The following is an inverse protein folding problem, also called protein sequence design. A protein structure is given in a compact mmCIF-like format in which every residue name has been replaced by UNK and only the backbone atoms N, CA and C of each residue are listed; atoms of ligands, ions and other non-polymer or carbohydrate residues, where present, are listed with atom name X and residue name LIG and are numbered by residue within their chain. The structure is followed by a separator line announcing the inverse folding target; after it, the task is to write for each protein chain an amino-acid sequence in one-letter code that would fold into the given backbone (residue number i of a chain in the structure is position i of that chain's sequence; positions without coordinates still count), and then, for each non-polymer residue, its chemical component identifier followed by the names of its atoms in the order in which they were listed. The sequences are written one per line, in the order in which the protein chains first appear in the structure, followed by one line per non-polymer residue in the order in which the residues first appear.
data_IF_311152978287
#
_entry.id   IF_311152978287
#
_cell.length_a   1.000
_cell.length_b   1.000
_cell.length_c   1.000
_cell.angle_alpha   90.00
_cell.angle_beta   90.00
_cell.angle_gamma   90.00
#
_symmetry.space_group_name_H-M   'P 1'
#
loop_
_entity.id
_entity.type
_entity.pdbx_description
1 polymer ?
#
# COMPACT_ATOMS: atom_id res chain seq x y z
N UNK A 1 12.35 1.66 14.33
CA UNK A 1 12.95 0.75 13.20
C UNK A 1 14.44 1.05 13.29
N UNK A 2 15.59 0.42 13.04
CA UNK A 2 16.76 0.64 12.59
C UNK A 2 17.19 -0.70 11.87
N UNK A 3 17.95 -0.26 10.78
CA UNK A 3 18.42 -1.24 9.93
C UNK A 3 19.77 -1.83 10.30
N UNK A 4 19.77 -3.13 10.49
CA UNK A 4 20.99 -3.65 11.52
C UNK A 4 21.49 -5.01 10.63
N UNK A 5 22.52 -5.49 10.04
CA UNK A 5 23.09 -6.96 9.34
C UNK A 5 21.96 -7.47 8.58
N UNK A 6 20.90 -6.38 7.51
CA UNK A 6 20.13 -7.25 6.97
C UNK A 6 18.61 -7.14 7.21
N UNK A 7 18.48 -6.97 8.51
CA UNK A 7 17.14 -6.94 9.13
C UNK A 7 16.97 -5.48 9.38
N UNK A 8 15.51 -5.55 9.29
CA UNK A 8 14.71 -4.27 10.60
C UNK A 8 14.73 -4.96 11.80
N UNK A 9 14.95 -4.18 12.85
CA UNK A 9 14.96 -4.00 14.10
C UNK A 9 14.04 -3.08 14.89
N UNK A 10 13.26 -3.08 15.75
CA UNK A 10 12.16 -1.96 16.07
C UNK A 10 13.17 -1.95 17.38
N UNK A 11 13.35 -0.54 17.07
CA UNK A 11 13.84 0.27 18.84
C UNK A 11 13.47 0.98 19.74
N UNK A 12 12.09 0.36 20.01
CA UNK A 12 11.48 0.52 21.10
C UNK A 12 9.89 -0.82 20.87
N UNK A 13 9.48 -1.19 21.61
CA UNK A 13 8.35 -1.63 21.57
C UNK A 13 7.42 -0.67 21.16
N UNK A 14 6.77 -1.13 20.02
CA UNK A 14 5.67 -0.52 19.12
C UNK A 14 4.73 0.61 19.65
N UNK A 15 4.53 1.64 19.47
CA UNK A 15 3.83 2.47 20.32
C UNK A 15 2.66 2.95 19.41
N UNK A 16 2.26 1.76 18.63
CA UNK A 16 1.46 1.94 17.74
C UNK A 16 -0.12 1.00 17.96
N UNK A 17 -0.91 2.20 18.48
CA UNK A 17 -2.61 2.46 18.15
C UNK A 17 -2.61 1.39 17.45
N UNK A 18 -3.60 -0.08 17.47
CA UNK A 18 -4.07 -0.95 16.53
C UNK A 18 -4.64 -0.28 15.57
N UNK A 19 -3.63 -0.50 14.08
CA UNK A 19 -4.31 0.23 13.17
C UNK A 19 -5.51 -0.88 12.61
N UNK A 20 -6.42 -1.04 12.72
CA UNK A 20 -7.37 -1.51 12.36
C UNK A 20 -9.07 -1.19 11.94
N UNK A 21 -9.39 -0.89 10.64
CA UNK A 21 -10.46 0.04 10.01
C UNK A 21 -9.57 1.27 9.49
N UNK A 22 -8.84 1.28 8.97
CA UNK A 22 -8.49 2.28 7.87
C UNK A 22 -9.37 2.94 6.86
N UNK A 23 -9.79 3.94 7.05
CA UNK A 23 -10.86 4.89 6.03
C UNK A 23 -10.13 3.76 4.50
N UNK A 24 -11.00 3.59 3.75
CA UNK A 24 -10.50 2.76 1.85
C UNK A 24 -9.36 3.61 1.61
N UNK A 25 -9.50 4.96 1.80
CA UNK A 25 -8.56 6.17 1.48
C UNK A 25 -7.05 6.13 2.01
N UNK A 26 -6.90 5.75 2.69
CA UNK A 26 -5.76 5.46 3.43
C UNK A 26 -5.54 4.62 3.26
N UNK A 27 -5.89 3.04 3.20
CA UNK A 27 -5.08 1.69 2.93
C UNK A 27 -4.91 1.99 1.41
N UNK A 28 -5.16 2.52 0.55
CA UNK A 28 -5.33 1.97 -0.83
C UNK A 28 -3.85 2.97 -0.70
N UNK A 29 -3.56 3.95 0.36
CA UNK A 29 -2.65 5.23 -0.31
C UNK A 29 -1.21 4.43 0.72
N UNK A 30 -1.32 3.68 1.70
CA UNK A 30 0.03 2.99 2.30
C UNK A 30 -0.21 1.71 1.24
N UNK A 31 -0.87 1.05 0.81
CA UNK A 31 -0.76 0.06 -0.81
C UNK A 31 0.19 0.69 -1.85
N UNK A 32 -0.14 1.40 -2.44
CA UNK A 32 0.52 2.30 -3.28
C UNK A 32 1.73 2.69 -2.87
N UNK A 33 1.97 3.68 -2.06
CA UNK A 33 3.49 3.93 -1.14
C UNK A 33 4.12 2.69 -0.98
N UNK A 34 3.50 1.41 -0.82
CA UNK A 34 4.57 0.32 -0.45
C UNK A 34 4.91 -0.07 -1.66
N UNK A 35 4.39 -0.61 -2.53
CA UNK A 35 4.80 -0.67 -4.04
C UNK A 35 5.77 -0.33 -4.99
N UNK A 36 5.79 1.29 -3.86
CA UNK A 36 6.54 2.20 -4.58
C UNK A 36 7.88 2.42 -4.48
N UNK A 37 8.04 1.37 -3.26
CA UNK A 37 9.03 1.38 -2.38
C UNK A 37 10.88 0.80 -3.28
N UNK A 38 11.61 1.32 -3.69
CA UNK A 38 12.85 0.83 -4.63
C UNK A 38 13.53 -0.02 -3.61
N UNK A 39 12.86 -1.18 -2.92
CA UNK A 39 14.06 -2.08 -2.01
C UNK A 39 15.07 -1.34 -1.55
N UNK A 40 15.18 0.28 -1.26
CA UNK A 40 16.27 0.78 -0.77
C UNK A 40 16.16 0.64 1.10
N UNK A 41 16.72 0.19 1.56
CA UNK A 41 17.32 -0.48 3.21
C UNK A 41 16.92 0.90 3.77
N UNK A 42 17.41 1.89 3.56
CA UNK A 42 16.48 3.20 4.37
C UNK A 42 15.17 3.56 4.34
N UNK A 43 14.88 3.36 2.65
CA UNK A 43 13.27 3.96 2.67
C UNK A 43 12.51 2.52 2.97
N UNK A 44 12.83 1.68 2.89
CA UNK A 44 12.10 0.39 3.85
C UNK A 44 11.69 1.04 5.11
N UNK A 45 13.03 0.95 5.93
CA UNK A 45 13.10 1.53 7.81
C UNK A 45 12.35 3.41 7.45
N UNK A 46 12.55 3.96 6.63
CA UNK A 46 11.58 5.16 6.84
C UNK A 46 10.40 4.81 6.95
N UNK A 47 9.73 3.89 5.82
CA UNK A 47 8.23 3.63 5.85
C UNK A 47 8.02 2.76 7.00
N UNK A 48 8.84 1.36 7.61
CA UNK A 48 8.07 1.07 8.69
C UNK A 48 8.37 2.01 9.67
N UNK A 49 9.31 3.21 10.17
CA UNK A 49 9.08 3.84 11.24
C UNK A 49 7.65 5.16 10.87
N UNK A 50 7.33 4.84 10.19
CA UNK A 50 6.39 6.11 9.54
C UNK A 50 4.65 5.93 10.27
N UNK A 51 4.57 4.67 10.09
CA UNK A 51 3.39 3.54 9.86
C UNK A 51 3.40 2.87 11.31
N UNK A 52 4.67 2.28 11.88
CA UNK A 52 5.16 1.50 13.31
C UNK A 52 3.97 0.38 12.95
N UNK A 53 3.83 -0.25 12.27
CA UNK A 53 3.46 -1.85 11.96
C UNK A 53 3.43 -2.91 12.52
N UNK A 54 4.76 -3.25 13.18
CA UNK A 54 4.39 -4.48 13.80
C UNK A 54 4.00 -4.51 15.82
N UNK A 55 3.03 -4.94 15.65
CA UNK A 55 2.71 -5.38 17.01
C UNK A 55 3.23 -6.16 17.80
N UNK A 56 4.13 -5.93 18.49
CA UNK A 56 4.68 -6.78 20.09
C UNK A 56 6.56 -7.53 20.10
N UNK A 57 6.71 -7.21 20.67
CA UNK A 57 7.81 -7.82 21.97
C UNK A 57 9.24 -7.57 20.92
N UNK A 58 10.40 -7.05 21.76
CA UNK A 58 11.04 -6.09 21.46
C UNK A 58 12.34 -7.25 21.14
N UNK A 59 12.23 -8.36 20.48
CA UNK A 59 13.07 -9.57 19.99
C UNK A 59 13.05 -10.06 18.64
N UNK A 60 11.71 -9.68 17.98
CA UNK A 60 11.49 -9.64 16.38
C UNK A 60 11.99 -9.17 15.61
N UNK A 61 12.81 -9.56 14.83
CA UNK A 61 13.55 -9.00 13.61
C UNK A 61 12.62 -9.40 12.50
N UNK A 62 12.59 -8.72 11.03
CA UNK A 62 12.13 -8.53 10.16
C UNK A 62 13.10 -8.81 8.86
N UNK A 63 13.87 -9.54 8.31
CA UNK A 63 14.62 -9.90 7.54
C UNK A 63 13.86 -8.63 5.91
N UNK A 64 15.21 -8.10 5.54
CA UNK A 64 14.81 -6.78 4.77
C UNK A 64 14.51 -7.48 3.01
N UNK A 65 15.56 -9.00 3.45
CA UNK A 65 15.04 -10.01 2.06
C UNK A 65 13.44 -10.18 1.66
N UNK A 66 12.68 -10.38 2.75
CA UNK A 66 11.36 -10.88 3.23
C UNK A 66 10.44 -9.60 2.49
N UNK A 67 11.08 -8.54 3.02
CA UNK A 67 10.52 -6.84 2.59
C UNK A 67 10.28 -7.34 1.00
N UNK A 68 11.46 -6.93 0.37
CA UNK A 68 11.89 -6.94 -1.05
C UNK A 68 11.10 -7.56 -1.50
N UNK A 69 10.55 -9.08 -1.32
CA UNK A 69 9.83 -9.87 -1.47
C UNK A 69 8.76 -9.38 -1.88
N UNK A 70 7.95 -8.94 -0.46
CA UNK A 70 6.57 -9.02 -0.13
C UNK A 70 6.48 -7.53 -1.03
N UNK A 71 7.21 -6.54 -1.36
CA UNK A 71 7.00 -5.46 -2.09
C UNK A 71 6.95 -5.67 -3.56
N UNK A 72 8.04 -7.03 -4.33
CA UNK A 72 7.53 -7.29 -5.38
C UNK A 72 6.38 -7.46 -6.04
N UNK A 73 5.90 -8.80 -4.96
CA UNK A 73 4.75 -9.60 -5.13
C UNK A 73 3.62 -8.84 -5.33
N UNK A 74 3.47 -8.04 -4.14
CA UNK A 74 2.30 -6.98 -4.32
C UNK A 74 2.20 -6.03 -5.20
N UNK A 75 3.35 -5.57 -5.79
CA UNK A 75 3.90 -5.08 -7.24
C UNK A 75 3.34 -5.87 -8.56
N UNK A 76 3.25 -6.83 -8.69
CA UNK A 76 3.51 -7.66 -9.47
C UNK A 76 1.67 -8.19 -9.35
N UNK A 77 1.12 -8.47 -8.30
CA UNK A 77 -0.31 -8.41 -7.93
C UNK A 77 -0.93 -7.12 -9.04
N UNK A 78 -0.76 -6.18 -8.46
CA UNK A 78 -1.40 -4.48 -8.94
C UNK A 78 -0.74 -4.48 -9.93
N UNK A 79 0.01 -4.80 -10.72
CA UNK A 79 0.21 -4.61 -12.33
C UNK A 79 -0.30 -6.01 -12.98
N UNK A 80 -0.56 -7.07 -12.62
CA UNK A 80 -1.55 -7.84 -13.13
C UNK A 80 -2.96 -7.63 -13.45
N UNK A 81 -3.28 -7.22 -12.32
CA UNK A 81 -4.55 -6.59 -12.25
C UNK A 81 -5.08 -5.06 -13.06
N UNK A 82 -3.94 -4.08 -13.49
CA UNK A 82 -4.08 -3.40 -14.09
C UNK A 82 -3.97 -4.02 -15.70
N UNK A 83 -3.21 -4.57 -16.34
CA UNK A 83 -3.48 -5.48 -16.70
C UNK A 83 -4.54 -6.36 -17.90
N UNK A 84 -5.29 -6.61 -16.75
CA UNK A 84 -6.66 -7.36 -16.87
C UNK A 84 -5.95 -8.51 -17.13
N UNK A 85 -4.61 -9.19 -16.27
CA UNK A 85 -4.82 -10.65 -16.11
C UNK A 85 -5.28 -11.04 -14.59
N UNK A 86 -6.16 -10.90 -14.82
CA UNK A 86 -7.03 -11.29 -13.43
C UNK A 86 -6.76 -12.49 -12.63
N UNK A 87 -6.21 -13.53 -13.44
CA UNK A 87 -6.06 -15.15 -12.33
C UNK A 87 -5.08 -14.97 -12.12
N UNK A 88 -3.81 -14.45 -13.15
CA UNK A 88 -2.25 -14.55 -12.94
C UNK A 88 -2.39 -13.27 -11.14
N UNK A 89 -3.06 -12.48 -11.30
CA UNK A 89 -3.31 -11.56 -10.12
C UNK A 89 -3.47 -12.32 -8.94
N UNK A 90 -4.97 -13.02 -9.15
CA UNK A 90 -5.50 -13.95 -7.89
C UNK A 90 -4.65 -14.67 -7.65
N UNK A 91 -4.01 -15.85 -8.87
CA UNK A 91 -3.16 -16.63 -8.10
C UNK A 91 -1.79 -16.18 -7.46
N UNK A 92 -1.02 -15.34 -7.65
CA UNK A 92 -0.27 -14.65 -6.75
C UNK A 92 -0.42 -13.60 -5.61
N UNK A 93 -1.89 -13.00 -5.73
CA UNK A 93 -2.32 -12.91 -4.12
C UNK A 93 -2.36 -14.42 -3.64
N UNK A 94 -2.95 -15.17 -3.66
CA UNK A 94 -3.22 -16.49 -2.82
C UNK A 94 -1.85 -16.69 -2.22
N UNK A 95 -0.84 -17.13 -3.41
CA UNK A 95 0.45 -17.20 -2.92
C UNK A 95 1.07 -16.83 -1.78
N UNK A 96 0.79 -15.50 -1.60
CA UNK A 96 1.24 -13.91 -0.79
C UNK A 96 0.49 -13.63 0.49
N UNK A 97 -1.11 -13.89 0.13
CA UNK A 97 -1.40 -14.11 1.41
C UNK A 97 -1.51 -15.73 2.17
N UNK A 98 -1.07 -16.90 1.44
CA UNK A 98 -1.00 -17.88 2.25
C UNK A 98 0.75 -18.03 3.16
N UNK A 99 1.13 -16.92 2.75
CA UNK A 99 2.80 -16.85 3.63
C UNK A 99 2.52 -16.36 4.68
N UNK A 100 1.92 -15.44 4.63
CA UNK A 100 1.33 -14.68 6.04
C UNK A 100 1.25 -15.49 7.40
N UNK A 101 2.35 -15.10 8.61
CA UNK A 101 1.47 -15.57 10.26
C UNK A 101 0.77 -15.38 10.53
N UNK A 102 -0.39 -14.92 9.93
CA UNK A 102 -1.61 -14.73 10.35
C UNK A 102 -2.18 -13.20 11.52
N UNK A 103 -3.08 -13.72 11.81
CA UNK A 103 -3.92 -12.82 12.43
C UNK A 103 -4.53 -13.35 13.73
N UNK A 104 -4.54 -12.51 14.89
CA UNK A 104 -5.05 -12.66 15.85
C UNK A 104 -6.14 -11.72 16.04
N UNK A 105 -7.51 -12.61 16.48
CA UNK A 105 -8.64 -11.68 16.95
C UNK A 105 -8.59 -11.92 18.33
N UNK A 106 -9.65 -10.95 18.94
CA UNK A 106 -9.73 -10.72 20.14
C UNK A 106 -10.29 -9.11 20.75
N UNK A 107 -10.65 -9.41 21.86
CA UNK A 107 -11.29 -7.91 22.23
C UNK A 107 -10.03 -6.92 22.98
N UNK A 108 -9.78 -5.53 22.26
CA UNK A 108 -9.07 -5.30 22.80
C UNK A 108 -9.38 -3.34 23.10
N UNK A 109 -8.68 -2.78 23.95
CA UNK A 109 -9.11 -1.57 24.50
C UNK A 109 -9.43 -0.57 23.22
N UNK A 110 -10.16 0.18 23.44
CA UNK A 110 -10.55 1.17 22.15
C UNK A 110 -9.88 2.28 22.63
N UNK A 111 -9.02 3.17 21.64
CA UNK A 111 -8.14 4.03 22.23
C UNK A 111 -8.39 5.22 22.03
N UNK A 112 -9.16 5.88 22.89
CA UNK A 112 -9.25 7.09 23.86
C UNK A 112 -10.54 6.82 24.22
N UNK A 113 -11.80 5.32 24.48
CA UNK A 113 -12.28 5.43 25.47
C UNK A 113 -12.14 3.87 26.68
N UNK A 114 -13.10 3.89 27.13
CA UNK A 114 -13.28 2.90 28.14
C UNK A 114 -13.55 2.00 27.97
N UNK A 115 -13.97 1.86 26.26
CA UNK A 115 -14.93 0.45 26.27
C UNK A 115 -13.62 -0.74 24.97
N UNK A 116 -13.94 -1.85 25.06
CA UNK A 116 -13.41 -3.13 24.79
C UNK A 116 -13.88 -3.31 23.07
N UNK A 117 -13.20 -3.72 22.23
CA UNK A 117 -13.63 -3.78 20.72
C UNK A 117 -13.09 -5.02 20.42
N UNK A 118 -13.91 -6.19 19.74
CA UNK A 118 -13.08 -7.33 19.29
C UNK A 118 -12.93 -6.82 17.75
N UNK A 119 -11.60 -6.84 17.35
CA UNK A 119 -10.83 -6.86 16.51
C UNK A 119 -10.01 -7.76 16.50
N UNK A 120 -9.95 -8.16 14.37
CA UNK A 120 -8.73 -9.42 14.01
C UNK A 120 -7.09 -8.28 13.62
N UNK A 121 -6.26 -8.99 14.51
CA UNK A 121 -4.51 -7.75 14.47
C UNK A 121 -4.02 -8.63 13.80
N UNK A 122 -3.08 -8.01 12.16
CA UNK A 122 -2.17 -9.25 11.69
C UNK A 122 -1.03 -9.13 12.87
N UNK A 123 -0.32 -10.72 12.59
CA UNK A 123 0.90 -10.33 13.43
C UNK A 123 1.79 -9.99 13.30
N UNK A 124 2.17 -9.88 11.76
CA UNK A 124 3.38 -9.08 11.63
C UNK A 124 2.85 -7.46 10.29
N UNK A 125 3.58 -6.85 9.77
CA UNK A 125 3.47 -5.98 8.58
C UNK A 125 2.86 -6.33 7.67
N UNK A 126 3.97 -7.40 6.93
CA UNK A 126 3.26 -7.96 5.79
C UNK A 126 1.75 -9.03 5.82
N UNK A 127 1.57 -9.49 6.96
CA UNK A 127 0.18 -10.14 6.72
C UNK A 127 -0.61 -9.17 6.99
N UNK A 128 -0.68 -8.05 7.58
CA UNK A 128 -1.30 -6.59 7.47
C UNK A 128 -1.82 -6.20 6.60
N UNK A 129 -0.71 -6.11 5.80
CA UNK A 129 -0.64 -5.21 4.61
C UNK A 129 -1.19 -6.75 3.51
N UNK A 130 -1.19 -7.71 3.41
CA UNK A 130 -2.36 -8.61 2.29
C UNK A 130 -3.43 -8.94 2.93
N UNK A 131 -3.94 -8.25 4.04
CA UNK A 131 -5.14 -8.38 4.37
C UNK A 131 -5.71 -7.48 4.14
N UNK A 132 -4.98 -5.88 4.18
CA UNK A 132 -5.74 -4.81 3.69
C UNK A 132 -5.85 -4.92 2.05
N UNK A 133 -4.70 -5.84 1.39
CA UNK A 133 -5.05 -5.44 -0.10
C UNK A 133 -6.07 -6.52 0.02
N UNK A 134 -6.31 -7.92 0.70
CA UNK A 134 -7.66 -8.40 0.10
C UNK A 134 -8.95 -7.85 0.54
N UNK A 135 -9.08 -7.21 1.22
CA UNK A 135 -10.05 -6.24 1.63
C UNK A 135 -10.24 -4.87 0.91
N UNK A 136 -9.12 -4.48 0.39
CA UNK A 136 -9.57 -3.11 -0.23
C UNK A 136 -9.33 -3.08 -1.59
N UNK A 137 -8.90 -4.53 -2.72
CA UNK A 137 -8.29 -4.41 -4.02
C UNK A 137 -10.29 -5.21 -4.36
N UNK A 138 -11.02 -6.19 -3.10
CA UNK A 138 -12.15 -6.59 -3.38
C UNK A 138 -13.32 -5.47 -4.37
N UNK A 139 -13.17 -5.65 -5.39
CA UNK A 139 -13.94 -5.57 -6.28
C UNK A 139 -13.13 -3.82 -6.85
N UNK A 140 -12.39 -3.59 -6.85
CA UNK A 140 -12.05 -2.26 -6.98
C UNK A 140 -10.60 -2.58 -8.43
N UNK A 141 -10.66 -1.51 -9.07
CA UNK A 141 -10.18 -1.65 -10.78
C UNK A 141 -8.66 -0.80 -10.32
N UNK A 142 -7.70 -1.05 -10.41
CA UNK A 142 -6.49 -0.75 -10.86
C UNK A 142 -6.10 -0.23 -11.96
N UNK A 143 -5.47 0.90 -12.11
CA UNK A 143 -4.94 1.28 -13.01
C UNK A 143 -3.48 2.35 -13.32
N UNK A 144 -2.80 2.04 -14.80
CA UNK A 144 -1.72 3.19 -14.48
C UNK A 144 -1.66 4.67 -14.88
N UNK A 145 -1.19 5.53 -14.28
CA UNK A 145 -1.36 7.14 -14.75
C UNK A 145 -0.55 7.28 -15.95
N UNK A 146 -1.39 8.10 -16.98
CA UNK A 146 -1.08 8.38 -18.24
C UNK A 146 0.54 9.14 -18.30
N UNK A 147 0.43 9.96 -16.87
CA UNK A 147 1.63 10.81 -17.33
C UNK A 147 2.59 10.55 -16.17
N UNK A 148 1.98 9.68 -15.53
CA UNK A 148 3.67 9.33 -14.57
C UNK A 148 4.20 7.98 -14.47
N UNK A 149 3.37 7.34 -14.79
CA UNK A 149 3.40 5.52 -14.64
C UNK A 149 3.19 4.97 -13.37
N UNK A 150 2.99 5.59 -12.42
CA UNK A 150 2.32 5.03 -11.32
C UNK A 150 1.01 4.62 -11.41
N UNK A 151 0.62 3.43 -10.51
CA UNK A 151 -0.54 2.49 -10.46
C UNK A 151 -1.10 3.32 -9.33
N UNK A 152 -2.60 3.42 -9.54
CA UNK A 152 -3.45 4.17 -8.21
C UNK A 152 -4.99 3.18 -8.81
N UNK A 153 -5.86 3.47 -8.03
CA UNK A 153 -7.00 2.71 -7.22
C UNK A 153 -8.09 3.76 -8.30
N UNK A 154 -8.55 3.28 -9.33
CA UNK A 154 -9.75 3.66 -9.89
C UNK A 154 -10.92 4.29 -9.21
N UNK A 155 -11.49 5.15 -8.97
CA UNK A 155 -12.27 5.65 -8.02
C UNK A 155 -11.61 6.23 -6.78
N UNK A 156 -11.12 5.02 -6.10
CA UNK A 156 -10.42 5.42 -5.27
C UNK A 156 -11.25 6.11 -4.00
N UNK A 157 -10.48 5.52 -2.37
CA UNK A 157 -11.12 6.48 -1.58
C UNK A 157 -11.84 7.75 -1.84
N UNK A 158 -12.94 8.47 -0.73
CA UNK A 158 -13.46 9.75 -0.91
C UNK A 158 -12.93 10.66 -1.78
N UNK A 159 -11.84 10.91 -1.05
CA UNK A 159 -10.49 12.11 -1.02
C UNK A 159 -10.40 11.90 -2.30
N UNK A 160 -9.57 10.29 -2.94
CA UNK A 160 -9.10 10.34 -3.90
C UNK A 160 -10.03 10.33 -5.25
N UNK A 161 -11.27 10.05 -5.20
CA UNK A 161 -12.83 9.86 -5.92
C UNK A 161 -12.91 10.94 -6.72
N UNK A 162 -12.50 12.52 -5.62
CA UNK A 162 -12.49 13.48 -6.04
C UNK A 162 -11.65 14.22 -7.23
N UNK A 163 -10.05 13.63 -6.88
CA UNK A 163 -9.08 14.15 -7.28
C UNK A 163 -8.64 13.42 -8.76
N UNK A 164 -9.93 12.35 -8.73
CA UNK A 164 -9.57 11.57 -10.04
C UNK A 164 -10.92 12.25 -11.45
N UNK A 165 -10.26 11.76 -12.57
CA UNK A 165 -11.44 12.35 -13.74
C UNK A 165 -12.59 11.77 -13.71
N UNK A 166 -13.78 12.02 -13.56
CA UNK A 166 -14.87 11.81 -13.53
C UNK A 166 -15.21 10.89 -14.75
N UNK A 167 -14.86 10.52 -15.99
CA UNK A 167 -14.98 10.53 -17.37
C UNK A 167 -13.96 9.31 -17.58
N UNK A 168 -12.71 9.60 -17.41
CA UNK A 168 -11.60 8.73 -17.92
C UNK A 168 -10.72 8.24 -16.75
N UNK A 169 -11.10 8.39 -15.43
CA UNK A 169 -10.09 7.77 -14.84
C UNK A 169 -8.46 7.49 -15.32
N UNK A 170 -8.23 8.21 -15.92
CA UNK A 170 -6.56 8.22 -16.68
C UNK A 170 -5.74 8.38 -16.00
N UNK A 171 -5.67 9.39 -14.62
CA UNK A 171 -4.57 10.18 -14.27
C UNK A 171 -5.13 10.38 -12.52
N UNK A 172 -3.57 9.74 -11.78
CA UNK A 172 -3.74 9.32 -10.37
C UNK A 172 -4.06 11.05 -9.75
N UNK A 173 -3.52 11.76 -10.25
CA UNK A 173 -4.27 13.23 -9.57
C UNK A 173 -4.59 14.48 -10.75
N UNK A 174 -5.58 15.43 -10.12
CA UNK A 174 -5.75 16.29 -10.82
C UNK A 174 -4.23 17.35 -11.13
N UNK A 175 -3.15 17.19 -11.25
CA UNK A 175 -1.77 17.72 -11.32
C UNK A 175 -1.22 17.08 -11.98
N UNK A 176 -1.37 15.38 -12.31
CA UNK A 176 -0.38 14.53 -13.48
C UNK A 176 -1.67 14.88 -14.71
N UNK A 177 -2.54 15.39 -13.95
CA UNK A 177 -3.71 15.57 -15.67
C UNK A 177 -3.15 17.13 -15.88
N UNK A 178 -3.24 17.79 -15.47
CA UNK A 178 -2.65 19.12 -16.17
C UNK A 178 -1.17 18.87 -16.48
N UNK A 179 -0.44 18.26 -15.81
CA UNK A 179 1.02 18.50 -16.45
C UNK A 179 0.89 18.28 -17.79
N UNK A 180 0.68 16.70 -17.98
CA UNK A 180 0.28 16.15 -19.38
C UNK A 180 -0.24 17.18 -20.25
N UNK A 181 -1.64 17.84 -19.97
CA UNK A 181 -1.96 18.59 -20.83
C UNK A 181 -0.94 19.87 -21.06
N UNK A 182 -0.66 20.12 -20.23
CA UNK A 182 0.22 21.43 -20.78
C UNK A 182 1.40 21.33 -21.66
N UNK A 183 2.30 19.64 -21.32
CA UNK A 183 2.90 19.23 -22.18
C UNK A 183 2.34 19.04 -23.76
N UNK A 184 1.10 18.66 -23.77
CA UNK A 184 1.05 18.12 -25.21
C UNK A 184 0.47 19.73 -25.69
N UNK A 185 -0.06 20.58 -24.78
CA UNK A 185 0.03 21.62 -26.03
C UNK A 185 1.33 22.46 -26.01
N UNK A 186 2.01 22.46 -25.35
CA UNK A 186 3.47 22.73 -25.57
C UNK A 186 4.25 22.30 -26.81
N UNK A 187 4.03 21.14 -26.89
CA UNK A 187 4.34 20.29 -28.02
C UNK A 187 3.64 20.59 -29.20
N UNK A 188 2.68 21.04 -29.30
CA UNK A 188 1.71 21.30 -30.29
C UNK A 188 2.02 22.42 -30.71
N UNK A 189 2.18 24.19 -29.96
CA UNK A 189 2.91 24.80 -30.07
C UNK A 189 4.30 25.35 -30.91
N UNK A 190 4.78 24.50 -30.80
CA UNK A 190 6.41 24.01 -31.17
C UNK A 190 6.60 23.20 -32.17
N UNK A 191 5.42 22.33 -32.56
CA UNK A 191 5.23 21.92 -33.78
C UNK A 191 4.48 22.65 -35.30
N UNK A 192 3.80 23.84 -34.55
CA UNK A 192 3.35 24.81 -35.94
C UNK A 192 4.51 26.19 -36.25
N UNK A 193 5.56 25.79 -35.16
CA UNK A 193 6.61 27.02 -35.56
C UNK A 193 7.96 25.84 -36.90
#
# INVERSE_FOLDING_TARGET
YEVRSGNLIAKSPPKVKAVVGLKDDFAENICLRFVELDNDPDKICGFANQYGFLQKRSTEWESLGVWVTEIEDMRGVLTAINEGRFADGMDAYIAGYARQLGATAGFVPNIGKSDIKFRCVALDFASWLWLQIGHNLMGREVARCRACESLFFRGGGRGTRRTQSRKTKQFCSVSCKITLNNRISAARRKASE
#
